data_IF_661779873642
#
_entry.id   IF_661779873642
#
_cell.length_a   1.000
_cell.length_b   1.000
_cell.length_c   1.000
_cell.angle_alpha   90.00
_cell.angle_beta   90.00
_cell.angle_gamma   90.00
#
_symmetry.space_group_name_H-M   'P 1'
#
loop_
_entity.id
_entity.type
_entity.pdbx_description
1 polymer ?
#
# COMPACT_ATOMS: atom_id res chain seq x y z
N UNK A 1 -12.16 -33.48 -36.54
CA UNK A 1 -12.82 -32.71 -37.16
C UNK A 1 -13.90 -32.00 -36.33
N UNK A 2 -14.58 -32.82 -35.66
CA UNK A 2 -16.32 -32.45 -34.85
C UNK A 2 -15.67 -31.48 -34.26
N UNK A 3 -15.15 -31.95 -32.91
CA UNK A 3 -15.02 -31.29 -31.76
C UNK A 3 -14.18 -29.67 -32.19
N UNK A 4 -13.13 -29.60 -33.15
CA UNK A 4 -12.92 -28.42 -33.70
C UNK A 4 -14.15 -27.36 -34.24
N UNK A 5 -14.99 -28.05 -34.57
CA UNK A 5 -16.64 -27.08 -35.25
C UNK A 5 -16.97 -26.98 -34.07
N UNK A 6 -17.22 -27.12 -33.23
CA UNK A 6 -18.13 -27.14 -32.16
C UNK A 6 -17.04 -26.32 -30.91
N UNK A 7 -15.91 -25.81 -31.26
CA UNK A 7 -15.10 -25.08 -30.38
C UNK A 7 -15.54 -23.42 -31.32
N UNK A 8 -15.00 -23.97 -32.33
CA UNK A 8 -15.26 -22.48 -33.36
C UNK A 8 -16.68 -21.77 -32.76
N UNK A 9 -17.95 -22.76 -33.08
CA UNK A 9 -19.36 -22.21 -33.10
C UNK A 9 -19.20 -21.79 -31.42
N UNK A 10 -18.82 -22.43 -30.36
CA UNK A 10 -18.87 -21.82 -28.90
C UNK A 10 -17.95 -20.02 -28.77
N UNK A 11 -17.04 -20.43 -29.74
CA UNK A 11 -16.60 -19.05 -29.31
C UNK A 11 -16.88 -17.99 -30.34
N UNK A 12 -17.65 -18.06 -31.49
CA UNK A 12 -18.28 -17.39 -32.23
C UNK A 12 -19.73 -16.59 -31.80
N UNK A 13 -20.08 -17.64 -31.04
CA UNK A 13 -21.71 -17.39 -30.22
C UNK A 13 -21.33 -16.93 -28.97
N UNK A 14 -20.41 -16.72 -28.23
CA UNK A 14 -19.56 -16.17 -27.18
C UNK A 14 -18.75 -14.88 -27.29
N UNK A 15 -18.50 -14.05 -28.62
CA UNK A 15 -17.43 -13.34 -28.83
C UNK A 15 -17.28 -12.22 -28.54
N UNK A 16 -18.66 -11.75 -27.90
CA UNK A 16 -19.15 -10.32 -26.89
C UNK A 16 -18.39 -10.44 -25.46
N UNK A 17 -18.65 -11.82 -24.92
CA UNK A 17 -18.49 -12.12 -23.34
C UNK A 17 -16.85 -11.93 -23.20
N UNK A 18 -16.30 -12.74 -24.67
CA UNK A 18 -14.60 -13.06 -24.19
C UNK A 18 -14.31 -11.87 -24.53
N UNK A 19 -14.35 -11.06 -25.51
CA UNK A 19 -13.85 -9.93 -25.36
C UNK A 19 -14.18 -8.64 -24.24
N UNK A 20 -15.00 -8.80 -23.78
CA UNK A 20 -15.20 -8.53 -22.24
C UNK A 20 -14.58 -8.87 -21.27
N UNK A 21 -13.92 -10.29 -20.83
CA UNK A 21 -13.95 -10.57 -20.24
C UNK A 21 -12.08 -10.31 -20.79
N UNK A 22 -11.94 -9.84 -21.54
CA UNK A 22 -10.75 -9.79 -22.20
C UNK A 22 -9.67 -8.56 -21.86
N UNK A 23 -10.84 -7.69 -22.20
CA UNK A 23 -10.47 -5.67 -21.60
C UNK A 23 -10.63 -5.66 -20.55
N UNK A 24 -11.80 -6.37 -19.16
CA UNK A 24 -11.38 -6.33 -18.32
C UNK A 24 -10.59 -6.42 -17.29
N UNK A 25 -9.64 -7.87 -17.96
CA UNK A 25 -8.71 -8.44 -17.54
C UNK A 25 -7.46 -7.33 -17.78
N UNK A 26 -7.37 -7.07 -19.04
CA UNK A 26 -6.70 -5.37 -19.12
C UNK A 26 -6.34 -4.60 -18.38
N UNK A 27 -7.67 -4.29 -18.09
CA UNK A 27 -8.27 -3.34 -17.13
C UNK A 27 -7.40 -3.24 -15.96
N UNK A 28 -7.65 -4.30 -15.49
CA UNK A 28 -7.26 -4.86 -14.38
C UNK A 28 -5.88 -5.11 -13.93
N UNK A 29 -4.89 -5.27 -15.32
CA UNK A 29 -3.76 -5.74 -15.12
C UNK A 29 -2.86 -4.64 -15.54
N UNK A 30 -3.66 -3.76 -16.04
CA UNK A 30 -2.63 -2.15 -16.14
C UNK A 30 -2.91 -0.95 -15.34
N UNK A 31 -4.47 -0.67 -15.09
CA UNK A 31 -4.58 0.30 -14.99
C UNK A 31 -5.25 0.09 -13.71
N UNK A 32 -6.03 -0.21 -12.77
CA UNK A 32 -6.73 -0.69 -11.32
C UNK A 32 -6.73 -1.79 -10.94
N UNK A 33 -6.72 -1.74 -9.94
CA UNK A 33 -7.09 -3.70 -9.29
C UNK A 33 -7.29 -3.28 -7.62
N UNK A 34 -7.82 -4.25 -7.27
CA UNK A 34 -8.37 -4.63 -5.65
C UNK A 34 -7.39 -5.52 -5.14
N UNK A 35 -7.21 -5.30 -3.72
CA UNK A 35 -6.36 -6.36 -2.69
C UNK A 35 -6.83 -6.70 -1.30
N UNK A 36 -7.16 -7.85 -1.18
CA UNK A 36 -7.62 -7.47 0.57
C UNK A 36 -6.08 -7.50 1.37
N UNK A 37 -6.59 -6.87 2.27
CA UNK A 37 -5.68 -6.65 3.23
C UNK A 37 -5.84 -7.86 4.43
N UNK A 38 -4.75 -8.62 4.56
CA UNK A 38 -4.81 -9.72 5.57
C UNK A 38 -4.41 -9.23 7.00
N UNK A 39 -3.28 -8.51 6.93
CA UNK A 39 -2.24 -7.87 8.12
C UNK A 39 -2.29 -6.15 8.78
N UNK A 40 -2.61 -6.16 9.76
CA UNK A 40 -2.86 -4.88 10.51
C UNK A 40 -1.36 -4.54 10.66
N UNK A 41 -0.78 -4.45 9.85
CA UNK A 41 0.82 -3.59 9.66
C UNK A 41 0.03 -1.92 9.13
N UNK A 42 -0.88 -1.96 8.99
CA UNK A 42 -1.37 -0.34 8.32
C UNK A 42 -2.69 0.33 9.16
N UNK A 43 -2.72 -0.48 10.66
CA UNK A 43 -3.49 0.06 11.22
C UNK A 43 -3.10 1.32 11.75
N UNK A 44 -4.45 1.95 12.27
CA UNK A 44 -5.60 1.94 12.27
C UNK A 44 -5.85 2.79 10.60
N UNK A 45 -5.57 2.92 9.80
CA UNK A 45 -5.38 3.90 8.10
C UNK A 45 -6.54 2.68 7.65
N UNK A 46 -5.51 1.56 7.42
CA UNK A 46 -5.91 0.16 6.94
C UNK A 46 -6.01 -1.00 7.60
N UNK A 47 -7.32 -2.26 7.89
CA UNK A 47 -7.24 -2.98 8.70
C UNK A 47 -7.36 -4.31 8.13
N UNK A 48 -7.35 -5.30 8.91
CA UNK A 48 -7.45 -6.76 8.53
C UNK A 48 -8.87 -6.83 8.02
N UNK A 49 -9.07 -7.47 6.86
CA UNK A 49 -10.51 -7.56 5.92
C UNK A 49 -10.97 -6.41 4.76
N UNK A 50 -10.06 -5.23 5.54
CA UNK A 50 -10.08 -4.35 3.80
C UNK A 50 -10.28 -5.06 2.90
N UNK A 51 -11.07 -4.29 1.98
CA UNK A 51 -10.17 -4.79 0.40
C UNK A 51 -9.56 -3.17 -0.49
N UNK A 52 -8.86 -2.98 -0.56
CA UNK A 52 -8.41 -1.77 -0.70
C UNK A 52 -8.68 -1.79 -2.86
N UNK A 53 -8.36 -0.29 -3.32
CA UNK A 53 -8.34 0.21 -4.40
C UNK A 53 -7.49 0.57 -4.69
N UNK A 54 -6.29 0.18 -5.72
CA UNK A 54 -5.29 0.85 -6.18
C UNK A 54 -5.34 1.27 -7.91
N UNK A 55 -4.74 2.14 -7.82
CA UNK A 55 -4.45 2.97 -9.08
C UNK A 55 -2.72 2.79 -9.51
N UNK A 56 -3.11 1.58 -10.55
CA UNK A 56 -1.83 1.19 -10.52
C UNK A 56 -0.95 2.11 -12.36
N UNK A 57 -1.67 3.06 -12.80
CA UNK A 57 -1.02 4.08 -13.10
C UNK A 57 -0.37 5.15 -12.75
N UNK A 58 -0.41 5.38 -11.19
CA UNK A 58 -0.01 6.18 -10.43
C UNK A 58 1.22 6.73 -10.54
N UNK A 59 2.02 6.15 -11.14
CA UNK A 59 3.27 6.00 -11.17
C UNK A 59 3.67 5.20 -12.57
N UNK A 60 3.51 4.14 -12.93
CA UNK A 60 3.62 3.60 -14.17
C UNK A 60 2.55 3.17 -15.16
N UNK A 61 2.75 3.49 -16.41
CA UNK A 61 1.56 2.19 -17.26
C UNK A 61 2.10 1.28 -17.80
N UNK A 62 1.87 0.44 -16.98
CA UNK A 62 2.70 -1.22 -17.38
C UNK A 62 2.20 -1.95 -18.86
N UNK A 63 2.64 -2.34 -20.19
CA UNK A 63 2.13 -3.34 -20.88
C UNK A 63 1.15 -4.31 -19.63
N UNK A 64 -0.20 -4.92 -20.08
CA UNK A 64 -0.88 -6.03 -19.66
C UNK A 64 -0.19 -7.33 -19.31
N UNK A 65 -0.36 -7.64 -17.93
CA UNK A 65 0.20 -9.14 -18.38
C UNK A 65 2.07 -8.65 -17.58
N UNK A 66 2.43 -8.10 -17.78
CA UNK A 66 3.88 -7.67 -17.85
C UNK A 66 4.07 -6.92 -16.88
N UNK A 67 5.52 -6.64 -16.43
CA UNK A 67 6.39 -5.75 -15.39
C UNK A 67 6.86 -4.77 -16.05
N UNK A 68 6.81 -4.86 -17.19
CA UNK A 68 7.30 -3.99 -18.69
C UNK A 68 6.63 -2.72 -18.60
N UNK A 69 7.18 -1.38 -17.77
CA UNK A 69 7.24 -0.06 -18.13
C UNK A 69 7.33 0.87 -19.37
N UNK A 70 5.98 1.19 -19.72
CA UNK A 70 5.48 2.00 -21.23
C UNK A 70 5.69 3.10 -20.82
N UNK A 71 5.43 3.48 -19.66
CA UNK A 71 5.49 5.16 -19.63
C UNK A 71 5.61 5.25 -18.42
N UNK A 72 6.64 6.15 -17.85
CA UNK A 72 6.22 6.68 -16.30
C UNK A 72 5.33 7.91 -16.35
N UNK A 73 4.02 7.74 -15.48
CA UNK A 73 3.03 8.30 -15.14
C UNK A 73 3.30 9.60 -13.78
N UNK A 74 3.99 9.07 -13.20
CA UNK A 74 4.20 9.81 -11.90
C UNK A 74 5.23 9.21 -10.81
N UNK A 75 5.22 9.73 -9.90
CA UNK A 75 6.36 9.58 -8.80
C UNK A 75 5.26 9.45 -7.51
N UNK A 76 5.99 8.34 -6.62
CA UNK A 76 5.24 8.38 -5.39
C UNK A 76 6.06 9.83 -4.44
N UNK A 77 4.95 9.89 -3.61
CA UNK A 77 5.20 11.50 -2.94
C UNK A 77 4.59 11.00 -1.21
N UNK A 78 5.56 12.29 -0.43
CA UNK A 78 5.33 11.69 1.13
C UNK A 78 3.99 11.90 1.59
N UNK A 79 3.45 10.66 1.98
CA UNK A 79 2.37 10.31 2.57
C UNK A 79 1.85 9.16 1.77
N UNK A 80 2.11 9.01 0.66
CA UNK A 80 1.40 7.75 -0.51
C UNK A 80 1.33 6.54 0.47
N UNK A 81 0.10 5.92 -0.02
CA UNK A 81 0.23 4.71 0.79
C UNK A 81 0.94 3.68 -0.85
N UNK A 82 1.90 3.23 -0.81
CA UNK A 82 1.63 2.15 -2.22
C UNK A 82 1.85 0.75 -1.67
N UNK A 83 1.25 0.22 -2.91
CA UNK A 83 1.36 -1.58 -3.00
C UNK A 83 2.67 -1.71 -3.72
N UNK A 84 3.53 -2.88 -3.37
CA UNK A 84 4.58 -2.96 -3.63
C UNK A 84 4.76 -4.46 -3.56
N UNK A 85 5.63 -5.39 -4.65
CA UNK A 85 5.94 -6.67 -4.29
C UNK A 85 7.32 -6.92 -3.98
N UNK A 86 7.44 -7.08 -2.74
CA UNK A 86 8.90 -6.99 -2.27
C UNK A 86 9.82 -8.18 -2.03
N UNK A 87 10.74 -8.36 -3.40
CA UNK A 87 11.40 -9.43 -3.34
C UNK A 87 12.24 -10.01 -1.81
N UNK A 88 12.55 -8.47 -1.02
CA UNK A 88 13.29 -9.03 0.22
C UNK A 88 12.69 -10.03 1.10
N UNK A 89 11.22 -9.10 0.98
CA UNK A 89 9.91 -9.78 2.01
C UNK A 89 9.55 -11.33 1.37
N UNK A 90 9.80 -10.88 0.04
CA UNK A 90 9.20 -12.45 -0.81
C UNK A 90 7.48 -12.70 -0.57
N UNK A 91 6.90 -11.02 -0.39
CA UNK A 91 5.63 -10.85 -0.46
C UNK A 91 5.00 -9.49 -0.97
N UNK A 92 3.37 -9.49 -1.34
CA UNK A 92 3.19 -8.27 -1.26
C UNK A 92 2.84 -7.40 0.15
N UNK A 93 3.41 -5.96 -0.27
CA UNK A 93 3.51 -5.50 0.98
C UNK A 93 2.33 -3.97 0.62
N UNK A 94 2.06 -3.31 1.45
CA UNK A 94 1.62 -2.44 1.76
C UNK A 94 2.06 -1.45 2.66
N UNK A 95 2.43 -0.02 2.48
CA UNK A 95 3.51 0.52 3.26
C UNK A 95 2.99 2.08 2.65
N UNK A 96 3.70 3.07 4.12
CA UNK A 96 3.53 4.69 3.55
C UNK A 96 4.69 4.70 2.95
N UNK A 97 5.06 5.97 2.28
CA UNK A 97 6.16 6.55 1.58
C UNK A 97 6.59 7.44 2.58
N UNK A 98 7.16 7.24 3.73
CA UNK A 98 8.10 8.38 4.65
C UNK A 98 9.16 9.04 3.95
N UNK A 99 10.39 8.62 3.10
CA UNK A 99 11.29 9.01 2.61
C UNK A 99 11.35 8.91 0.76
N UNK A 100 11.46 10.15 0.26
CA UNK A 100 11.85 9.89 -1.07
C UNK A 100 13.30 9.82 -1.49
N UNK A 101 13.60 9.64 -3.15
CA UNK A 101 15.04 9.46 -3.58
C UNK A 101 15.78 11.00 -2.85
N UNK A 102 16.73 11.04 -2.40
CA UNK A 102 17.84 12.25 -1.68
C UNK A 102 17.69 12.35 -0.43
N UNK A 103 16.49 11.83 0.23
CA UNK A 103 15.71 12.02 1.25
C UNK A 103 16.68 11.96 2.47
N UNK A 104 17.10 12.63 3.44
CA UNK A 104 17.67 11.81 4.70
C UNK A 104 16.82 12.33 6.04
N UNK A 105 16.54 11.15 6.46
CA UNK A 105 15.74 9.91 7.27
C UNK A 105 15.96 9.55 8.43
N UNK A 106 15.64 9.91 9.19
CA UNK A 106 16.00 9.50 10.47
C UNK A 106 14.69 8.99 11.65
N UNK A 107 14.63 7.99 12.51
CA UNK A 107 13.46 8.09 13.30
C UNK A 107 14.19 8.10 15.06
N UNK A 108 14.33 8.36 16.28
CA UNK A 108 14.50 8.78 17.32
C UNK A 108 13.38 8.19 18.07
N UNK A 109 13.12 7.23 19.06
CA UNK A 109 11.69 7.17 19.85
C UNK A 109 10.46 7.25 19.11
N UNK A 110 10.74 6.60 17.78
CA UNK A 110 9.01 6.80 16.97
C UNK A 110 9.07 8.22 16.38
N UNK A 111 9.93 9.30 16.85
CA UNK A 111 9.44 10.45 16.18
C UNK A 111 10.46 10.75 14.69
N UNK A 112 10.04 10.66 13.81
CA UNK A 112 10.76 10.63 12.42
C UNK A 112 11.34 12.31 12.21
N UNK A 113 12.66 12.09 11.75
CA UNK A 113 13.00 13.33 10.98
C UNK A 113 13.41 13.44 9.97
N UNK A 114 13.29 14.44 8.89
CA UNK A 114 13.50 14.07 7.46
C UNK A 114 13.92 15.38 6.96
N UNK A 115 15.46 15.29 6.54
CA UNK A 115 15.85 16.94 5.80
C UNK A 115 16.22 17.73 7.16
N UNK A 116 16.86 16.44 8.35
CA UNK A 116 16.69 18.27 9.44
C UNK A 116 15.03 18.28 10.23
N UNK A 117 14.42 18.09 9.32
CA UNK A 117 12.73 18.73 10.19
C UNK A 117 12.41 17.85 10.63
N UNK A 118 12.11 17.92 11.70
CA UNK A 118 11.13 16.91 12.73
C UNK A 118 9.52 16.76 12.80
N UNK A 119 9.57 15.96 12.33
CA UNK A 119 7.54 15.51 12.14
C UNK A 119 6.91 15.88 13.32
N UNK A 120 5.87 17.01 12.90
CA UNK A 120 4.83 17.03 14.18
C UNK A 120 3.92 15.63 14.22
N UNK A 121 3.87 15.60 15.68
CA UNK A 121 3.13 14.50 16.05
C UNK A 121 2.27 14.72 17.18
N UNK A 122 1.45 14.38 16.98
CA UNK A 122 -0.16 15.26 18.20
C UNK A 122 -0.62 13.63 18.67
N UNK A 123 -0.71 13.78 20.07
CA UNK A 123 -1.23 12.67 20.87
C UNK A 123 -3.09 13.12 20.65
N UNK A 124 -3.70 11.93 20.07
CA UNK A 124 -4.86 12.01 19.45
C UNK A 124 -5.69 11.05 20.89
N UNK A 125 -5.30 10.16 21.26
CA UNK A 125 -6.19 8.95 22.12
C UNK A 125 -4.66 8.37 22.40
N UNK A 126 -5.50 8.06 24.13
CA UNK A 126 -4.31 6.87 24.69
C UNK A 126 -5.33 5.92 25.83
N UNK A 127 -5.26 4.58 24.92
CA UNK A 127 -5.93 3.77 26.11
C UNK A 127 -5.01 2.75 26.72
N UNK A 128 -5.74 1.67 27.37
CA UNK A 128 -4.21 0.84 28.59
C UNK A 128 -3.20 0.22 27.38
N UNK A 129 -3.85 -0.04 26.11
CA UNK A 129 -2.63 -0.73 25.27
C UNK A 129 -2.17 -0.33 24.13
N UNK A 130 -2.32 0.85 23.86
CA UNK A 130 -2.13 2.00 22.77
C UNK A 130 -2.01 3.51 22.62
N UNK A 131 -1.12 4.01 21.91
CA UNK A 131 -1.36 5.29 21.63
C UNK A 131 -1.68 5.30 20.17
N UNK A 132 -2.45 6.42 20.28
CA UNK A 132 -2.64 7.12 18.72
C UNK A 132 -2.31 8.49 18.29
N UNK A 133 -1.33 9.13 17.30
CA UNK A 133 -0.70 9.92 17.11
C UNK A 133 -1.20 10.42 15.82
N UNK A 134 -2.07 11.40 15.96
CA UNK A 134 -1.64 12.47 13.94
C UNK A 134 -0.24 12.74 14.01
N UNK A 135 0.51 12.25 12.67
CA UNK A 135 1.38 12.66 12.73
C UNK A 135 1.47 13.35 11.26
N UNK A 136 1.83 14.53 10.73
CA UNK A 136 1.72 15.52 9.63
C UNK A 136 3.73 15.31 8.92
N UNK A 137 3.16 14.88 7.83
CA UNK A 137 4.36 14.92 6.82
C UNK A 137 4.06 15.52 5.54
N UNK A 138 5.04 16.79 5.39
CA UNK A 138 4.49 17.65 4.29
C UNK A 138 2.91 18.12 4.25
N UNK A 139 2.15 18.34 3.47
CA UNK A 139 0.82 18.06 3.45
C UNK A 139 -0.29 17.55 3.82
N UNK A 140 0.73 15.92 3.67
CA UNK A 140 -0.52 14.81 4.29
C UNK A 140 -0.80 14.94 5.98
N UNK A 141 -1.84 14.14 6.18
CA UNK A 141 -2.02 13.83 8.17
C UNK A 141 -2.44 12.56 7.82
N UNK A 142 -2.35 11.85 8.69
CA UNK A 142 -2.02 10.42 8.90
C UNK A 142 -1.96 9.91 10.29
N UNK A 143 -3.23 8.98 10.96
CA UNK A 143 -2.69 8.68 12.37
C UNK A 143 -1.63 7.61 12.51
N UNK A 144 -1.00 7.48 13.06
CA UNK A 144 -0.16 5.94 13.82
C UNK A 144 -0.37 5.74 14.87
N UNK A 145 -0.23 4.04 15.11
CA UNK A 145 -0.34 3.28 16.36
C UNK A 145 0.95 2.72 17.01
N UNK A 146 0.78 3.35 18.56
CA UNK A 146 1.83 2.42 19.04
C UNK A 146 1.62 2.11 20.03
N UNK A 147 1.82 0.37 19.98
CA UNK A 147 1.42 -0.34 21.40
C UNK A 147 2.03 0.12 22.63
N UNK A 148 1.56 -0.24 23.70
CA UNK A 148 2.37 0.00 24.70
C UNK A 148 3.06 -1.47 25.29
N UNK A 149 4.08 -1.34 26.15
CA UNK A 149 4.81 -2.49 26.76
C UNK A 149 5.46 -3.66 25.38
N UNK A 150 5.50 -2.92 24.16
CA UNK A 150 6.40 -3.64 23.17
C UNK A 150 7.91 -3.42 23.10
N UNK A 151 8.72 -4.00 23.92
CA UNK A 151 9.50 -3.61 23.55
C UNK A 151 10.77 -3.88 21.87
N UNK A 152 10.92 -3.06 21.34
CA UNK A 152 11.11 -3.53 19.45
C UNK A 152 12.69 -2.62 19.11
N UNK A 153 13.37 -3.11 18.44
CA UNK A 153 14.68 -2.33 18.15
C UNK A 153 13.91 -1.67 17.07
N UNK A 154 13.02 -1.64 16.63
CA UNK A 154 12.23 -0.73 15.56
C UNK A 154 11.60 0.89 15.67
N UNK A 155 12.02 1.14 17.12
CA UNK A 155 11.95 2.42 18.00
C UNK A 155 12.54 3.41 17.36
N UNK A 156 13.74 3.55 16.63
CA UNK A 156 14.51 4.11 16.19
C UNK A 156 15.50 3.40 15.06
N UNK A 157 16.02 4.41 14.02
CA UNK A 157 17.14 4.47 13.42
C UNK A 157 18.24 5.54 13.23
N UNK A 158 19.54 5.66 12.47
CA UNK A 158 20.20 6.46 12.04
C UNK A 158 20.13 7.25 10.64
N UNK A 159 20.71 8.13 10.95
CA UNK A 159 19.93 8.94 9.71
C UNK A 159 20.62 7.67 8.34
N UNK A 160 19.94 8.19 7.06
CA UNK A 160 19.96 7.40 6.23
C UNK A 160 19.49 8.33 5.30
N UNK A 161 20.57 7.94 3.87
CA UNK A 161 20.42 8.82 3.00
C UNK A 161 19.12 7.63 1.98
N UNK A 162 18.03 8.18 1.34
CA UNK A 162 17.67 7.20 0.40
C UNK A 162 17.80 7.14 -1.03
N UNK A 163 18.52 6.15 -1.62
CA UNK A 163 19.43 6.31 -2.40
C UNK A 163 18.53 6.44 -3.94
N UNK A 164 18.57 7.08 -5.23
CA UNK A 164 17.87 7.28 -6.41
C UNK A 164 17.27 5.79 -7.00
N UNK A 165 15.95 6.29 -6.96
CA UNK A 165 15.00 4.93 -7.49
C UNK A 165 14.81 4.42 -6.50
N UNK A 166 14.92 4.92 -5.37
CA UNK A 166 14.20 4.06 -4.09
C UNK A 166 13.36 4.77 -3.34
N UNK A 167 13.02 4.36 -2.15
CA UNK A 167 11.79 5.09 -1.12
C UNK A 167 12.02 4.04 -0.05
N UNK A 168 11.97 4.81 1.03
CA UNK A 168 11.67 4.65 2.48
C UNK A 168 10.41 4.43 3.10
N UNK A 169 9.91 3.41 3.36
CA UNK A 169 8.31 2.69 3.83
C UNK A 169 8.57 2.42 4.92
N UNK A 170 7.11 3.16 5.88
CA UNK A 170 7.10 2.55 7.15
C UNK A 170 5.36 2.11 6.70
N UNK A 171 5.23 1.33 8.09
CA UNK A 171 3.41 0.76 8.73
C UNK A 171 2.83 1.94 9.52
N UNK A 172 1.92 1.94 9.41
CA UNK A 172 1.38 3.36 10.12
C UNK A 172 1.13 2.42 11.55
N UNK A 173 1.12 1.25 11.60
CA UNK A 173 0.95 0.17 13.15
C UNK A 173 2.71 0.25 13.17
N UNK A 174 3.29 1.17 13.79
CA UNK A 174 4.94 1.76 13.85
C UNK A 174 5.42 0.36 14.57
N UNK A 175 5.03 -0.06 15.60
CA UNK A 175 5.40 -1.39 16.24
C UNK A 175 5.23 -2.98 16.35
N UNK A 176 4.19 -2.80 15.18
CA UNK A 176 3.85 -4.16 14.15
C UNK A 176 3.92 -4.07 13.10
N UNK A 177 5.33 -3.77 12.22
CA UNK A 177 5.22 -3.51 10.88
C UNK A 177 6.31 -4.08 10.32
N UNK A 178 6.85 -5.33 9.58
CA UNK A 178 7.98 -5.22 9.10
C UNK A 178 7.95 -4.04 7.67
N UNK A 179 8.97 -3.54 7.65
CA UNK A 179 9.12 -2.48 6.44
C UNK A 179 10.60 -1.89 6.42
N UNK A 180 10.63 -0.60 5.82
CA UNK A 180 11.87 -0.62 5.85
C UNK A 180 13.32 -0.56 6.81
N UNK A 181 12.19 -0.59 7.81
CA UNK A 181 13.20 -0.81 9.04
C UNK A 181 13.95 -2.33 9.22
N UNK A 182 13.54 -3.09 8.29
CA UNK A 182 13.38 -4.61 8.13
C UNK A 182 13.99 -5.20 7.22
N UNK A 183 13.83 -4.43 6.13
CA UNK A 183 13.74 -4.87 4.84
C UNK A 183 14.31 -4.07 3.66
N UNK A 184 14.83 -3.01 4.74
CA UNK A 184 15.59 -1.83 3.65
C UNK A 184 14.66 -1.17 2.52
N UNK A 185 15.18 -0.80 1.55
CA UNK A 185 14.46 0.65 0.75
C UNK A 185 14.20 -0.31 -0.06
N UNK A 186 12.72 0.26 -0.76
CA UNK A 186 12.16 -0.36 -1.90
C UNK A 186 12.38 0.08 -2.94
N UNK A 187 12.74 -0.73 -3.95
CA UNK A 187 13.15 0.10 -5.40
C UNK A 187 12.00 0.06 -5.78
N UNK A 188 12.10 1.29 -6.93
CA UNK A 188 10.65 1.51 -7.93
C UNK A 188 9.67 0.42 -8.74
N UNK A 189 11.21 -0.38 -8.98
CA UNK A 189 10.23 -1.25 -10.11
C UNK A 189 9.62 -2.55 -9.30
N UNK A 190 9.41 -2.10 -7.86
CA UNK A 190 8.94 -3.25 -7.86
C UNK A 190 6.89 -2.86 -7.19
N UNK A 191 7.01 -1.58 -7.36
CA UNK A 191 6.02 -0.62 -7.33
C UNK A 191 4.65 -1.34 -7.92
N UNK A 192 3.81 -1.48 -7.17
CA UNK A 192 2.66 -1.86 -8.17
C UNK A 192 1.16 -0.82 -8.26
N UNK A 193 1.50 -0.28 -7.49
CA UNK A 193 0.39 1.17 -7.46
C UNK A 193 0.36 2.03 -5.95
N UNK A 194 -0.78 3.11 -6.57
CA UNK A 194 -1.35 3.88 -5.14
C UNK A 194 -2.54 3.22 -4.65
N UNK A 195 -2.41 3.12 -3.81
CA UNK A 195 -3.66 2.38 -2.67
C UNK A 195 -4.56 3.78 -2.38
N UNK A 196 -5.47 3.96 -2.80
CA UNK A 196 -6.48 5.17 -2.93
C UNK A 196 -7.44 5.07 -1.96
N UNK A 197 -8.36 3.83 -1.76
CA UNK A 197 -9.98 4.08 -0.68
C UNK A 197 -9.46 2.46 -0.64
N UNK A 198 -10.48 2.15 0.64
CA UNK A 198 -10.91 1.04 0.84
C UNK A 198 -12.37 0.87 0.31
N UNK A 199 -12.64 0.14 -0.81
CA UNK A 199 -13.95 -0.59 -1.44
C UNK A 199 -14.80 -1.05 -0.68
N UNK A 200 -14.69 -1.71 0.03
CA UNK A 200 -15.05 -2.89 1.19
C UNK A 200 -14.90 -3.63 2.02
N UNK A 201 -15.33 -4.07 3.81
CA UNK A 201 -13.98 -3.80 4.67
C UNK A 201 -15.66 -5.56 4.75
N UNK A 202 -14.78 -6.35 5.60
CA UNK A 202 -15.52 -7.24 6.31
C UNK A 202 -14.72 -7.46 7.65
N UNK A 203 -15.51 -8.01 8.63
CA UNK A 203 -15.39 -8.12 10.47
C UNK A 203 -14.69 -9.94 10.36
N UNK A 204 -13.59 -9.97 10.06
CA UNK A 204 -12.71 -11.70 10.61
C UNK A 204 -13.29 -11.85 12.00
N UNK A 205 -13.79 -11.24 12.88
CA UNK A 205 -13.68 -11.64 14.38
C UNK A 205 -15.70 -11.60 14.67
N UNK A 206 -16.12 -11.41 13.22
CA UNK A 206 -17.72 -11.11 13.23
C UNK A 206 -18.19 -11.94 12.59
N UNK A 207 -18.43 -13.46 12.23
CA UNK A 207 -18.93 -14.06 11.22
C UNK A 207 -18.68 -13.42 9.24
N UNK A 208 -17.45 -12.14 9.38
CA UNK A 208 -17.34 -11.90 7.75
C UNK A 208 -18.24 -10.76 7.81
N UNK A 209 -19.13 -10.30 8.67
CA UNK A 209 -20.06 -9.32 8.22
C UNK A 209 -19.63 -8.12 7.52
N UNK A 210 -20.32 -7.47 6.92
CA UNK A 210 -19.74 -6.07 6.14
C UNK A 210 -19.62 -5.33 7.30
N UNK A 211 -18.46 -4.52 7.24
CA UNK A 211 -18.31 -3.39 7.80
C UNK A 211 -18.40 -1.78 7.03
N UNK A 212 -19.66 -1.06 6.90
CA UNK A 212 -20.28 -0.26 5.94
C UNK A 212 -19.79 0.83 6.54
N UNK A 213 -19.32 1.64 7.38
CA UNK A 213 -18.91 2.54 7.74
C UNK A 213 -17.24 2.72 7.16
N UNK A 214 -17.08 2.11 6.48
CA UNK A 214 -15.39 1.82 6.01
C UNK A 214 -15.77 1.78 4.27
N UNK A 215 -16.82 1.32 4.17
CA UNK A 215 -17.27 1.17 2.26
C UNK A 215 -16.69 2.85 1.42
N UNK A 216 -16.04 2.51 0.87
CA UNK A 216 -15.36 3.75 -0.22
C UNK A 216 -14.98 5.03 0.83
N UNK A 217 -14.16 4.51 1.45
CA UNK A 217 -13.36 4.94 2.40
C UNK A 217 -12.69 5.51 1.78
N UNK A 218 -12.12 6.86 1.67
CA UNK A 218 -11.08 7.29 1.40
C UNK A 218 -9.45 7.09 2.38
N UNK A 219 -8.21 6.72 2.15
CA UNK A 219 -7.04 6.49 2.50
C UNK A 219 -6.50 7.56 3.12
N UNK A 220 -6.85 8.76 2.20
CA UNK A 220 -6.53 9.64 2.51
C UNK A 220 -7.30 11.13 3.44
N UNK A 221 -6.70 12.01 4.27
CA UNK A 221 -7.25 12.97 4.76
C UNK A 221 -7.35 14.24 4.31
#
# INVERSE_FOLDING_TARGET
MARLKTLQKLIKNNQSLLLFILLMSCFRSAIADWYIVPTGSMKPTIIEGDQITVNKIAYDLKLPFTSISLLKTGAPAHGDIIVFESVAADTRLIKRVIGLPGDVVSMSNHVITINGTTLNQRLLNETANEYLFLETLDKSKHITRLKKHVNSNLSSFPKVTVPDGHYLVLGDNRLNSADSRVYGFVPHHELKGKATHVAFSRDYDNFYLPRSERWFKSLYQ
#
